data_IF_472685027841
#
_entry.id   IF_472685027841
#
_cell.length_a   1.000
_cell.length_b   1.000
_cell.length_c   1.000
_cell.angle_alpha   90.00
_cell.angle_beta   90.00
_cell.angle_gamma   90.00
#
_symmetry.space_group_name_H-M   'P 1'
#
loop_
_entity.id
_entity.type
_entity.pdbx_description
1 polymer ?
#
# COMPACT_ATOMS: atom_id res chain seq x y z
N UNK A 1 23.58 2.24 -4.47
CA UNK A 1 22.89 3.40 -3.95
C UNK A 1 23.98 3.15 -2.39
N UNK A 2 24.67 4.07 -2.05
CA UNK A 2 25.22 3.92 -0.51
C UNK A 2 24.62 4.72 0.23
N UNK A 3 24.28 4.52 1.32
CA UNK A 3 23.07 5.18 2.05
C UNK A 3 23.94 6.02 3.06
N UNK A 4 24.41 6.83 2.49
CA UNK A 4 24.99 8.37 3.04
C UNK A 4 24.04 8.61 3.60
N UNK A 5 24.54 9.89 4.73
CA UNK A 5 23.35 10.77 5.79
C UNK A 5 22.91 11.71 4.72
N UNK A 6 23.44 11.99 3.51
CA UNK A 6 22.57 12.66 2.88
C UNK A 6 21.69 12.15 1.70
N UNK A 7 21.44 11.09 1.71
CA UNK A 7 20.46 10.20 1.35
C UNK A 7 19.38 9.61 1.95
N UNK A 8 19.73 9.76 3.45
CA UNK A 8 18.56 9.98 4.00
C UNK A 8 17.97 10.92 4.21
N UNK A 9 18.32 12.00 4.13
CA UNK A 9 17.91 13.31 4.50
C UNK A 9 16.72 13.68 3.27
N UNK A 10 17.01 12.97 2.44
CA UNK A 10 16.22 13.02 0.98
C UNK A 10 15.44 12.12 0.86
N UNK A 11 15.58 10.84 1.24
CA UNK A 11 14.56 9.98 1.32
C UNK A 11 13.53 10.70 2.36
N UNK A 12 13.46 11.00 3.75
CA UNK A 12 13.30 11.89 4.78
C UNK A 12 12.42 13.50 4.00
N UNK A 13 13.03 13.80 3.55
CA UNK A 13 12.38 15.12 2.60
C UNK A 13 11.76 14.76 1.44
N UNK A 14 11.45 13.65 1.05
CA UNK A 14 10.52 13.28 -0.11
C UNK A 14 9.64 12.71 0.62
N UNK A 15 9.88 12.26 1.81
CA UNK A 15 8.16 11.65 2.56
C UNK A 15 7.46 12.57 3.30
N UNK A 16 8.16 13.38 3.47
CA UNK A 16 7.93 14.97 4.61
C UNK A 16 6.90 15.55 3.45
N UNK A 17 7.27 15.94 2.19
CA UNK A 17 6.42 16.24 1.44
C UNK A 17 4.89 15.79 1.62
N UNK A 18 5.42 14.83 1.34
CA UNK A 18 3.73 13.80 1.15
C UNK A 18 2.91 13.87 2.61
N UNK A 19 3.39 13.69 3.65
CA UNK A 19 3.17 14.04 4.97
C UNK A 19 2.72 15.20 5.12
N UNK A 20 3.09 16.17 5.06
CA UNK A 20 2.65 17.97 5.24
C UNK A 20 1.77 17.76 3.94
N UNK A 21 1.80 17.72 2.77
CA UNK A 21 0.61 18.12 1.43
C UNK A 21 -0.34 16.75 1.56
N UNK A 22 -0.44 15.64 1.59
CA UNK A 22 -1.34 15.04 1.60
C UNK A 22 -1.83 14.56 3.05
N UNK A 23 -1.05 14.41 3.69
CA UNK A 23 -1.41 14.31 5.17
C UNK A 23 -2.44 14.82 5.37
N UNK A 24 -1.28 15.93 6.21
CA UNK A 24 -1.90 17.80 7.00
C UNK A 24 -2.67 18.04 6.70
N UNK A 25 -2.52 19.05 5.41
CA UNK A 25 -3.20 19.85 4.07
C UNK A 25 -4.49 19.40 3.69
N UNK A 26 -4.17 18.27 3.46
CA UNK A 26 -5.63 17.94 2.64
C UNK A 26 -6.45 16.86 3.78
N UNK A 27 -6.23 16.67 5.13
CA UNK A 27 -6.79 15.92 6.15
C UNK A 27 -8.04 16.72 6.34
N UNK A 28 -8.11 18.06 6.62
CA UNK A 28 -9.23 18.63 7.33
C UNK A 28 -10.77 18.05 6.25
N UNK A 29 -10.00 17.62 5.13
CA UNK A 29 -10.93 17.85 4.17
C UNK A 29 -11.83 16.43 3.85
N UNK A 30 -10.89 15.39 4.04
CA UNK A 30 -11.29 14.24 3.67
C UNK A 30 -11.30 13.07 5.49
N UNK A 31 -11.10 13.43 6.85
CA UNK A 31 -11.24 13.37 7.77
C UNK A 31 -12.97 13.42 8.01
N UNK A 32 -13.26 12.07 8.10
CA UNK A 32 -14.32 12.07 8.90
C UNK A 32 -14.65 13.08 9.90
N UNK A 33 -15.98 13.15 10.53
CA UNK A 33 -16.40 14.71 11.26
C UNK A 33 -16.14 13.91 13.12
N UNK A 34 -16.26 12.17 12.58
CA UNK A 34 -15.48 11.21 14.11
C UNK A 34 -14.33 11.03 13.29
N UNK A 35 -13.62 11.74 14.66
CA UNK A 35 -12.06 11.06 14.67
C UNK A 35 -11.38 9.79 14.97
N UNK A 36 -12.96 9.31 15.46
CA UNK A 36 -12.45 7.48 15.50
C UNK A 36 -12.93 6.66 14.86
N UNK A 37 -13.28 7.23 13.60
CA UNK A 37 -13.76 6.74 12.45
C UNK A 37 -12.57 6.96 11.41
N UNK A 38 -13.09 5.36 10.57
CA UNK A 38 -11.91 5.03 9.36
C UNK A 38 -12.35 5.72 8.29
N UNK A 39 -11.32 6.30 7.74
CA UNK A 39 -11.13 7.24 6.25
C UNK A 39 -11.50 5.59 5.40
N UNK A 40 -12.61 6.00 5.03
CA UNK A 40 -13.21 5.19 3.78
C UNK A 40 -14.22 6.15 2.45
N UNK A 41 -14.09 5.45 1.53
CA UNK A 41 -15.49 5.76 0.02
C UNK A 41 -16.45 5.30 0.87
N UNK A 42 -16.65 4.00 1.60
CA UNK A 42 -17.90 3.25 1.91
C UNK A 42 -19.11 4.55 2.62
N UNK A 43 -18.78 5.47 3.83
CA UNK A 43 -20.05 5.71 4.42
C UNK A 43 -20.15 7.47 3.48
N UNK A 44 -19.81 7.49 2.13
CA UNK A 44 -20.52 8.51 1.28
C UNK A 44 -19.82 9.92 1.88
N UNK A 45 -19.18 9.84 3.01
CA UNK A 45 -18.99 10.95 3.67
C UNK A 45 -17.89 11.99 2.66
N UNK A 46 -17.16 11.49 2.35
CA UNK A 46 -15.95 12.24 1.28
C UNK A 46 -16.81 12.55 -0.58
N UNK A 47 -16.92 14.08 -0.42
CA UNK A 47 -16.77 14.84 -0.60
C UNK A 47 -16.35 14.61 -2.57
N UNK A 48 -17.06 14.81 -3.50
CA UNK A 48 -16.41 14.86 -4.92
C UNK A 48 -14.85 15.63 -5.07
N UNK A 49 -15.17 17.20 -4.59
CA UNK A 49 -14.16 18.14 -4.30
C UNK A 49 -13.25 17.93 -3.34
N UNK A 50 -13.27 17.15 -2.47
CA UNK A 50 -12.52 16.02 -1.33
C UNK A 50 -11.39 15.30 -2.25
N UNK A 51 -12.10 14.17 -3.37
CA UNK A 51 -11.49 13.39 -3.81
C UNK A 51 -10.56 14.15 -5.15
N UNK A 52 -10.98 15.26 -5.52
CA UNK A 52 -10.19 15.87 -6.36
C UNK A 52 -9.06 16.76 -5.53
N UNK A 53 -8.88 17.32 -4.44
CA UNK A 53 -8.08 18.04 -3.60
C UNK A 53 -7.23 16.79 -3.62
N UNK A 54 -7.65 15.24 -3.15
CA UNK A 54 -6.71 14.28 -2.88
C UNK A 54 -5.78 13.86 -3.82
N UNK A 55 -6.18 13.60 -5.17
CA UNK A 55 -5.71 13.89 -6.26
C UNK A 55 -4.68 15.04 -6.59
N UNK A 56 -5.17 16.02 -6.53
CA UNK A 56 -4.12 17.36 -7.05
C UNK A 56 -2.94 17.30 -6.23
N UNK A 57 -3.31 16.80 -4.62
CA UNK A 57 -2.27 17.20 -3.58
C UNK A 57 -1.23 15.71 -3.54
N UNK A 58 -2.07 14.33 -4.20
CA UNK A 58 -0.84 13.45 -4.23
C UNK A 58 0.29 14.41 -5.15
N UNK A 59 -0.72 14.54 -6.87
CA UNK A 59 0.50 14.76 -7.64
C UNK A 59 1.37 16.09 -7.35
N UNK A 60 0.86 17.52 -6.60
CA UNK A 60 1.95 17.99 -5.84
C UNK A 60 2.94 17.56 -5.47
N UNK A 61 2.46 16.93 -4.38
CA UNK A 61 3.70 16.24 -3.25
C UNK A 61 4.56 15.14 -4.21
N UNK A 62 4.10 14.77 -5.26
CA UNK A 62 5.10 13.86 -6.02
C UNK A 62 6.01 15.06 -6.57
N UNK A 63 5.53 15.94 -7.34
CA UNK A 63 6.40 17.23 -8.28
C UNK A 63 7.24 17.97 -6.92
N UNK A 64 7.10 18.06 -6.04
CA UNK A 64 7.64 18.59 -4.87
C UNK A 64 8.60 17.86 -4.29
N UNK A 65 8.39 16.25 -4.50
CA UNK A 65 9.22 15.93 -4.06
C UNK A 65 10.71 15.37 -4.61
N UNK A 66 10.46 15.37 -5.92
CA UNK A 66 11.29 14.99 -7.01
C UNK A 66 12.18 16.04 -6.16
N UNK A 67 12.19 17.18 -6.31
CA UNK A 67 13.50 18.29 -6.31
C UNK A 67 13.68 18.41 -5.22
N UNK A 68 13.04 18.54 -3.99
CA UNK A 68 13.30 18.21 -2.63
C UNK A 68 15.00 16.60 -2.79
N UNK A 69 14.58 15.34 -3.63
CA UNK A 69 15.27 14.64 -3.34
C UNK A 69 16.54 14.61 -4.93
N UNK A 70 16.53 16.09 -5.10
CA UNK A 70 17.74 15.68 -6.56
C UNK A 70 19.02 15.72 -6.14
N UNK A 71 19.49 14.98 -6.75
CA UNK A 71 19.24 14.63 -8.03
C UNK A 71 18.70 13.33 -8.65
N UNK A 72 18.03 12.12 -7.01
CA UNK A 72 17.65 11.16 -7.38
C UNK A 72 16.05 11.37 -7.21
N UNK A 73 15.61 12.57 -7.49
CA UNK A 73 13.96 12.39 -7.59
C UNK A 73 13.38 11.66 -8.50
N UNK A 74 13.95 10.95 -9.24
CA UNK A 74 12.87 10.20 -10.16
C UNK A 74 12.81 8.80 -9.09
N UNK A 75 13.78 8.65 -8.47
CA UNK A 75 13.28 7.28 -7.77
C UNK A 75 13.17 7.15 -6.27
N UNK A 76 12.93 8.79 -5.92
CA UNK A 76 12.61 8.95 -4.40
C UNK A 76 11.45 9.78 -4.16
N UNK A 77 10.96 10.23 -5.21
CA UNK A 77 9.33 10.96 -5.11
C UNK A 77 8.70 10.04 -5.17
N UNK A 78 8.37 8.31 -5.33
CA UNK A 78 7.90 7.69 -5.93
C UNK A 78 7.20 7.41 -4.34
N UNK A 79 7.91 7.52 -3.18
CA UNK A 79 7.47 7.29 -1.63
C UNK A 79 6.72 8.56 -1.09
N UNK A 80 6.34 9.86 -1.66
CA UNK A 80 5.46 11.01 -1.43
C UNK A 80 4.20 10.63 -1.24
N UNK A 81 3.49 10.59 -1.86
CA UNK A 81 1.82 9.83 -1.75
C UNK A 81 1.89 8.76 -0.63
N UNK A 82 2.75 7.99 -1.15
CA UNK A 82 2.69 6.77 0.17
C UNK A 82 3.29 7.01 1.59
N UNK A 83 3.30 7.99 2.36
CA UNK A 83 4.40 8.48 3.33
C UNK A 83 2.75 9.49 3.84
N UNK A 84 2.34 10.44 3.01
CA UNK A 84 1.30 11.14 2.99
C UNK A 84 -0.15 10.00 3.38
N UNK A 85 -0.49 9.01 3.05
CA UNK A 85 -1.29 8.02 3.00
C UNK A 85 -1.23 7.54 4.71
N UNK A 86 0.23 7.01 4.59
CA UNK A 86 0.59 6.23 5.59
C UNK A 86 0.57 7.07 7.06
N UNK A 87 0.42 8.57 6.98
CA UNK A 87 0.29 9.27 7.88
C UNK A 87 -1.57 9.36 8.67
N UNK A 88 -2.48 9.11 7.63
CA UNK A 88 -3.33 9.00 7.51
C UNK A 88 -3.51 7.82 7.62
N UNK A 89 -3.13 6.65 7.55
CA UNK A 89 -3.34 5.57 7.84
C UNK A 89 -3.16 4.69 9.67
N UNK A 90 -2.28 5.75 10.21
CA UNK A 90 -1.99 6.13 11.19
C UNK A 90 -2.38 6.76 12.25
N UNK A 91 -3.53 7.78 11.47
CA UNK A 91 -4.35 8.31 12.25
C UNK A 91 -5.87 8.48 12.18
N UNK A 92 -6.46 7.51 11.77
CA UNK A 92 -7.68 7.17 11.47
C UNK A 92 -8.29 6.12 12.16
N UNK A 93 -9.51 5.83 12.14
CA UNK A 93 -10.36 4.35 12.74
C UNK A 93 -9.45 3.52 12.03
N UNK A 94 -9.86 1.65 12.73
CA UNK A 94 -9.34 0.89 12.00
C UNK A 94 -10.77 0.07 11.52
N UNK A 95 -10.72 -1.40 10.73
CA UNK A 95 -11.38 -2.14 9.87
C UNK A 95 -12.59 -2.41 11.55
N UNK A 96 -12.14 -2.31 12.44
CA UNK A 96 -12.86 -2.79 13.82
C UNK A 96 -14.38 -1.49 14.01
N UNK A 97 -13.91 -0.12 14.04
CA UNK A 97 -14.87 0.76 13.73
C UNK A 97 -15.91 0.67 12.96
N UNK A 98 -15.51 0.05 11.77
CA UNK A 98 -16.75 0.23 10.74
C UNK A 98 -17.00 -1.31 10.93
N UNK A 99 -17.06 -2.41 11.20
CA UNK A 99 -17.85 -3.45 11.72
C UNK A 99 -18.22 -3.14 12.69
N UNK A 100 -18.28 -2.61 13.75
CA UNK A 100 -18.82 -2.25 14.47
C UNK A 100 -20.59 -1.27 14.60
N UNK A 101 -19.89 -0.37 13.44
CA UNK A 101 -21.35 0.47 12.98
C UNK A 101 -22.04 -0.28 11.71
N UNK A 102 -21.50 -1.17 11.77
CA UNK A 102 -22.11 -2.30 10.23
C UNK A 102 -22.16 -3.65 10.82
N UNK A 103 -22.49 -3.90 12.10
CA UNK A 103 -23.09 -5.34 13.02
C UNK A 103 -23.54 -6.48 12.06
N UNK A 104 -24.47 -5.98 11.51
CA UNK A 104 -25.10 -6.97 10.86
C UNK A 104 -24.79 -7.74 9.82
N UNK A 105 -25.38 -8.62 9.61
CA UNK A 105 -24.92 -9.84 8.25
C UNK A 105 -24.78 -8.99 6.82
N UNK A 106 -25.82 -8.27 6.37
CA UNK A 106 -26.49 -7.71 5.45
C UNK A 106 -25.24 -6.38 5.20
N UNK A 107 -25.24 -5.52 6.33
CA UNK A 107 -24.43 -4.44 6.33
C UNK A 107 -22.72 -5.18 6.09
N UNK A 108 -22.32 -5.90 7.14
CA UNK A 108 -20.95 -6.25 6.52
C UNK A 108 -20.63 -6.73 5.40
N UNK A 109 -21.62 -7.71 4.80
CA UNK A 109 -21.61 -8.12 3.22
C UNK A 109 -21.21 -6.69 2.58
N UNK A 110 -22.38 -6.07 2.39
CA UNK A 110 -22.25 -4.99 1.93
C UNK A 110 -20.86 -4.17 1.61
N UNK A 111 -20.84 -3.82 3.24
CA UNK A 111 -19.09 -3.09 3.79
C UNK A 111 -18.43 -3.62 2.83
N UNK A 112 -17.52 -5.43 2.98
CA UNK A 112 -16.53 -6.04 2.23
C UNK A 112 -16.82 -5.81 0.63
N UNK A 113 -17.81 -5.91 0.02
CA UNK A 113 -18.33 -5.56 -1.10
C UNK A 113 -18.00 -4.55 -2.03
N UNK A 114 -17.96 -3.10 -0.76
CA UNK A 114 -17.55 -1.88 -1.32
C UNK A 114 -15.80 -1.67 -1.16
N UNK A 115 -15.17 -2.46 0.10
CA UNK A 115 -13.83 -2.33 0.35
C UNK A 115 -12.96 -3.02 -0.99
N UNK A 116 -13.51 -4.23 -1.66
CA UNK A 116 -12.79 -4.41 -2.78
C UNK A 116 -12.69 -3.45 -3.53
N UNK A 117 -12.92 -2.58 -3.95
CA UNK A 117 -12.97 -1.08 -4.73
C UNK A 117 -11.83 0.03 -4.15
N UNK A 118 -12.09 0.00 -3.10
CA UNK A 118 -11.72 1.12 -2.37
C UNK A 118 -9.81 0.64 -2.64
N UNK A 119 -9.25 -0.56 -2.51
CA UNK A 119 -8.05 -0.67 -3.00
C UNK A 119 -7.30 -0.12 -4.10
N UNK A 120 -8.29 0.33 -4.89
CA UNK A 120 -7.74 0.77 -6.80
C UNK A 120 -7.90 1.56 -6.29
N UNK A 121 -8.91 2.41 -5.95
CA UNK A 121 -8.92 4.22 -5.47
C UNK A 121 -7.74 4.73 -5.10
N UNK A 122 -7.22 4.24 -4.02
CA UNK A 122 -6.08 4.12 -2.79
C UNK A 122 -4.63 4.47 -4.08
N UNK A 123 -4.88 3.16 -4.87
CA UNK A 123 -3.46 3.04 -5.79
C UNK A 123 -3.97 4.17 -6.88
N UNK A 124 -5.18 4.75 -7.64
CA UNK A 124 -5.09 5.89 -7.79
C UNK A 124 -4.17 7.10 -7.45
N UNK A 125 -4.49 7.69 -6.21
CA UNK A 125 -3.65 8.08 -5.33
C UNK A 125 -2.04 8.47 -5.38
N UNK A 126 -1.49 7.03 -4.98
CA UNK A 126 -0.72 6.72 -5.36
C UNK A 126 -0.15 6.72 -6.43
N UNK A 127 -0.54 6.41 -7.64
CA UNK A 127 -0.31 6.38 -9.04
C UNK A 127 -0.20 8.40 -9.72
N UNK A 128 -0.84 8.99 -9.42
CA UNK A 128 -0.61 10.54 -9.05
C UNK A 128 -0.28 11.11 -8.30
N UNK A 129 0.55 10.57 -7.54
CA UNK A 129 1.77 10.81 -6.98
C UNK A 129 3.11 11.00 -7.95
N UNK A 130 3.02 9.48 -7.99
CA UNK A 130 4.11 9.33 -9.48
C UNK A 130 3.94 10.02 -10.41
N UNK A 131 2.72 10.00 -10.94
CA UNK A 131 2.56 11.52 -12.28
C UNK A 131 3.25 12.54 -12.08
N UNK A 132 3.02 12.96 -10.80
CA UNK A 132 3.78 14.68 -10.53
C UNK A 132 5.53 14.80 -10.43
N UNK A 133 5.84 13.30 -9.90
CA UNK A 133 7.60 13.25 -10.21
C UNK A 133 7.63 12.96 -11.77
N UNK A 134 7.12 12.41 -12.09
CA UNK A 134 7.32 12.25 -14.02
C UNK A 134 7.54 13.22 -14.59
N UNK A 135 6.17 14.10 -14.07
CA UNK A 135 6.02 15.35 -14.71
C UNK A 135 7.09 16.53 -14.34
N UNK A 136 7.30 16.72 -13.04
CA UNK A 136 8.99 17.08 -12.47
C UNK A 136 10.14 16.56 -12.92
N UNK A 137 10.27 15.26 -13.92
CA UNK A 137 11.46 14.86 -14.14
C UNK A 137 11.78 15.42 -15.67
N UNK A 138 10.52 15.31 -16.40
CA UNK A 138 10.34 16.24 -17.65
C UNK A 138 10.30 17.28 -17.50
N UNK A 139 9.71 18.27 -16.90
CA UNK A 139 10.17 19.82 -16.97
C UNK A 139 11.51 20.44 -16.33
N UNK A 140 12.25 19.19 -15.72
CA UNK A 140 13.64 19.92 -15.10
C UNK A 140 14.92 19.25 -16.30
N UNK A 141 14.27 18.26 -17.38
CA UNK A 141 14.76 17.77 -18.62
C UNK A 141 15.82 17.46 -17.80
N UNK A 142 15.33 16.14 -16.62
CA UNK A 142 16.25 15.72 -15.35
C UNK A 142 17.22 14.20 -16.93
N UNK A 143 18.13 14.15 -16.57
CA UNK A 143 19.05 13.04 -17.34
C UNK A 143 18.59 11.74 -15.82
N UNK A 144 18.44 10.49 -16.45
CA UNK A 144 18.42 9.49 -15.30
C UNK A 144 20.01 9.39 -14.66
N UNK A 145 20.08 9.53 -13.73
CA UNK A 145 21.36 8.52 -13.05
C UNK A 145 21.77 7.16 -13.40
N UNK A 146 22.82 6.96 -13.49
CA UNK A 146 22.75 5.85 -13.86
C UNK A 146 23.46 5.24 -12.71
N UNK A 147 22.60 3.64 -11.83
CA UNK A 147 22.79 3.78 -10.75
C UNK A 147 23.43 2.49 -10.98
N UNK A 148 24.27 2.06 -10.38
CA UNK A 148 25.72 0.71 -10.06
C UNK A 148 24.21 -0.03 -10.18
N UNK A 149 24.41 -1.03 -10.52
CA UNK A 149 23.52 -2.26 -10.47
C UNK A 149 22.01 -2.47 -10.95
N UNK A 150 21.93 -1.23 -11.61
CA UNK A 150 20.66 -1.43 -12.41
C UNK A 150 21.24 -1.27 -13.65
N UNK A 151 20.29 -2.39 -14.80
CA UNK A 151 20.36 -2.38 -16.40
C UNK A 151 19.68 -1.10 -16.66
N UNK A 152 20.12 -0.31 -17.31
CA UNK A 152 19.08 0.44 -17.66
C UNK A 152 18.21 0.02 -18.56
N UNK A 153 16.86 -0.04 -18.34
CA UNK A 153 15.57 -0.63 -18.87
C UNK A 153 15.58 -0.61 -20.15
N UNK A 154 16.20 -1.45 -21.44
CA UNK A 154 16.16 -1.19 -22.87
C UNK A 154 14.42 -0.94 -22.96
N UNK A 155 14.08 0.14 -23.39
CA UNK A 155 12.71 -0.32 -24.31
C UNK A 155 12.65 -1.22 -25.37
N UNK A 156 11.51 -1.86 -24.69
CA UNK A 156 11.30 -2.92 -25.49
C UNK A 156 11.06 -4.61 -25.13
N UNK A 157 11.77 -4.89 -24.12
CA UNK A 157 11.81 -6.29 -23.96
C UNK A 157 11.08 -6.40 -22.30
N UNK A 158 9.91 -5.83 -21.94
CA UNK A 158 9.22 -6.60 -20.33
C UNK A 158 8.27 -8.08 -21.06
N UNK A 159 8.67 -8.90 -20.86
CA UNK A 159 8.06 -9.99 -21.44
C UNK A 159 6.81 -9.41 -20.38
N UNK A 160 5.36 -10.03 -21.09
CA UNK A 160 4.16 -9.81 -20.28
C UNK A 160 4.25 -11.43 -19.08
N UNK A 161 5.00 -12.36 -19.84
CA UNK A 161 4.54 -13.58 -18.81
C UNK A 161 5.51 -13.10 -17.31
N UNK A 162 6.12 -12.38 -17.34
CA UNK A 162 7.09 -11.89 -16.14
C UNK A 162 6.37 -11.02 -15.52
N UNK A 163 5.70 -10.23 -15.99
CA UNK A 163 4.88 -9.26 -15.16
C UNK A 163 3.77 -10.09 -14.80
N UNK A 164 2.86 -11.10 -15.36
CA UNK A 164 2.14 -11.76 -14.93
C UNK A 164 2.15 -12.61 -13.87
N UNK A 165 3.70 -13.15 -13.95
CA UNK A 165 4.36 -14.10 -12.85
C UNK A 165 4.25 -13.02 -11.70
N UNK A 166 5.35 -11.81 -11.89
CA UNK A 166 5.61 -11.09 -11.00
C UNK A 166 4.46 -10.18 -10.07
N UNK A 167 2.84 -10.25 -10.72
CA UNK A 167 1.69 -10.31 -10.45
C UNK A 167 1.33 -11.09 -9.36
N UNK A 168 0.79 -12.73 -9.79
CA UNK A 168 0.54 -13.26 -9.42
C UNK A 168 1.63 -13.78 -8.12
N UNK A 169 3.31 -14.30 -7.91
CA UNK A 169 4.04 -14.28 -6.78
C UNK A 169 4.05 -13.04 -5.94
N UNK A 170 4.29 -12.10 -6.22
CA UNK A 170 3.64 -11.19 -5.43
C UNK A 170 2.27 -10.98 -4.36
N UNK A 171 1.35 -11.45 -5.14
CA UNK A 171 0.51 -11.44 -4.26
C UNK A 171 -0.12 -12.80 -3.26
N UNK A 172 0.44 -13.76 -3.92
CA UNK A 172 0.95 -14.67 -2.84
C UNK A 172 1.75 -14.73 -2.25
N UNK A 173 2.99 -14.61 -2.02
CA UNK A 173 3.97 -13.69 -1.10
C UNK A 173 3.27 -12.91 -0.05
N UNK A 174 2.45 -11.85 -0.42
CA UNK A 174 2.18 -10.90 0.33
C UNK A 174 0.77 -11.26 1.07
N UNK A 175 0.04 -12.54 0.72
CA UNK A 175 -0.78 -13.16 1.61
C UNK A 175 -0.16 -13.61 2.41
N UNK A 176 0.47 -14.54 2.01
CA UNK A 176 1.09 -15.61 2.62
C UNK A 176 1.59 -14.64 4.30
N UNK A 177 2.54 -13.82 3.76
CA UNK A 177 3.13 -12.99 4.77
C UNK A 177 2.26 -12.12 5.55
N UNK A 178 1.41 -11.25 5.42
CA UNK A 178 0.31 -10.78 5.92
C UNK A 178 -0.63 -11.70 6.89
N UNK A 179 -1.25 -12.58 6.17
CA UNK A 179 -1.58 -14.20 7.15
C UNK A 179 -0.55 -14.21 8.54
N UNK A 180 0.55 -14.17 8.35
CA UNK A 180 1.36 -14.87 9.32
C UNK A 180 1.87 -13.24 9.94
N UNK A 181 1.68 -12.31 10.33
CA UNK A 181 2.41 -11.01 10.80
C UNK A 181 1.33 -9.94 11.11
N UNK A 182 0.18 -10.40 10.78
CA UNK A 182 -1.00 -9.46 10.68
C UNK A 182 -1.85 -9.88 12.15
N UNK A 183 -1.41 -10.56 12.74
CA UNK A 183 -2.07 -11.52 13.42
C UNK A 183 -2.01 -10.78 15.09
N UNK A 184 -3.06 -10.21 15.19
CA UNK A 184 -3.23 -10.42 17.13
C UNK A 184 -3.57 -11.44 17.62
N UNK A 185 -4.82 -11.55 18.73
CA UNK A 185 -5.40 -12.85 19.29
C UNK A 185 -5.77 -14.25 18.24
N UNK A 186 -5.03 -14.37 17.77
CA UNK A 186 -6.06 -16.23 17.37
C UNK A 186 -6.31 -16.98 18.09
N UNK A 187 -7.53 -17.18 17.65
CA UNK A 187 -9.00 -18.02 18.29
C UNK A 187 -9.04 -19.37 17.56
N UNK A 188 -9.16 -20.52 17.65
CA UNK A 188 -9.47 -21.65 17.03
C UNK A 188 -10.72 -21.69 17.02
N UNK A 189 -11.49 -22.09 15.65
CA UNK A 189 -12.68 -22.49 14.98
C UNK A 189 -12.70 -23.04 14.11
N UNK A 190 -13.85 -24.33 14.67
CA UNK A 190 -13.96 -25.15 14.01
C UNK A 190 -15.01 -25.28 12.47
N UNK A 191 -15.29 -24.10 12.72
CA UNK A 191 -16.16 -23.80 11.34
C UNK A 191 -14.82 -23.20 10.43
N UNK A 192 -14.35 -22.05 10.50
CA UNK A 192 -13.34 -21.16 9.79
C UNK A 192 -11.78 -21.61 9.85
N UNK A 193 -12.03 -22.72 10.53
CA UNK A 193 -10.38 -23.02 11.02
C UNK A 193 -9.87 -21.98 12.48
N UNK A 194 -9.68 -20.80 11.45
CA UNK A 194 -9.27 -19.68 12.91
C UNK A 194 -10.16 -18.22 12.50
N UNK A 195 -10.25 -17.48 13.88
CA UNK A 195 -10.58 -15.75 13.46
C UNK A 195 -9.34 -15.36 14.23
N UNK A 196 -9.47 -14.33 14.18
CA UNK A 196 -8.64 -13.06 14.21
C UNK A 196 -8.72 -11.80 14.89
N UNK A 197 -8.76 -11.55 15.85
CA UNK A 197 -8.75 -9.94 16.15
C UNK A 197 -7.77 -9.12 15.65
N UNK A 198 -8.49 -7.86 15.83
CA UNK A 198 -8.02 -6.60 15.36
C UNK A 198 -6.58 -6.19 15.29
N UNK A 199 -5.95 -6.56 14.38
CA UNK A 199 -4.22 -5.75 14.53
C UNK A 199 -3.99 -4.80 14.98
N UNK A 200 -3.02 -4.04 15.66
CA UNK A 200 -2.82 -3.01 16.29
C UNK A 200 -2.25 -1.87 14.53
N UNK A 201 -2.10 -0.76 14.93
CA UNK A 201 -1.69 -0.23 13.69
C UNK A 201 -0.25 -0.08 13.14
N UNK A 202 0.75 -0.10 14.24
CA UNK A 202 2.23 -0.41 14.10
C UNK A 202 2.13 -1.54 13.68
N UNK A 203 1.13 -3.10 13.97
CA UNK A 203 1.66 -4.74 13.84
C UNK A 203 0.91 -4.27 11.88
N UNK A 204 0.17 -4.04 11.79
CA UNK A 204 -0.33 -2.96 10.02
C UNK A 204 0.83 -2.72 9.12
N UNK A 205 1.38 -2.08 9.71
CA UNK A 205 2.34 -0.98 8.82
C UNK A 205 3.55 -1.64 8.98
N UNK A 206 3.83 -2.81 9.99
CA UNK A 206 5.13 -3.52 9.62
C UNK A 206 4.58 -4.50 9.06
N UNK A 207 3.78 -5.70 8.89
CA UNK A 207 3.22 -6.53 8.21
C UNK A 207 3.29 -6.19 6.94
N UNK A 208 2.39 -5.40 6.53
CA UNK A 208 2.54 -4.96 4.75
C UNK A 208 4.02 -4.43 4.27
N UNK A 209 4.58 -3.69 5.02
CA UNK A 209 5.93 -2.98 4.90
C UNK A 209 6.88 -4.67 4.62
N UNK A 210 7.17 -5.46 5.51
CA UNK A 210 7.49 -6.81 5.28
C UNK A 210 7.13 -7.42 4.27
N UNK A 211 5.70 -7.67 4.04
CA UNK A 211 5.24 -8.41 3.24
C UNK A 211 5.72 -7.99 1.24
N UNK A 212 5.20 -6.65 1.04
CA UNK A 212 5.08 -6.35 0.36
C UNK A 212 7.11 -5.84 -0.63
N UNK A 213 8.04 -5.42 1.01
CA UNK A 213 9.47 -5.72 0.74
C UNK A 213 10.24 -7.10 0.09
N UNK A 214 9.37 -8.02 1.05
CA UNK A 214 9.61 -9.54 0.35
C UNK A 214 9.10 -9.70 -0.98
N UNK A 215 8.06 -9.36 -1.57
CA UNK A 215 7.37 -9.98 -2.75
C UNK A 215 8.02 -8.74 -3.29
N UNK A 216 8.43 -7.90 -3.73
CA UNK A 216 9.11 -6.95 -4.35
C UNK A 216 10.90 -7.43 -4.57
N UNK A 217 11.44 -7.86 -3.52
CA UNK A 217 12.21 -8.34 -3.57
C UNK A 217 12.86 -9.27 -4.29
N UNK A 218 11.86 -10.39 -3.80
CA UNK A 218 11.92 -11.53 -5.09
C UNK A 218 11.24 -11.48 -6.35
N UNK A 219 10.07 -11.00 -6.44
CA UNK A 219 9.94 -10.28 -7.92
C UNK A 219 11.29 -9.25 -8.66
N UNK A 220 11.69 -8.54 -8.11
CA UNK A 220 13.15 -8.52 -8.95
C UNK A 220 14.14 -9.24 -8.42
N UNK A 221 14.45 -10.03 -7.93
CA UNK A 221 15.53 -10.89 -8.00
C UNK A 221 15.16 -12.02 -8.89
N UNK A 222 14.18 -12.51 -8.97
CA UNK A 222 13.63 -13.49 -9.62
C UNK A 222 12.88 -13.69 -11.23
N UNK A 223 12.65 -12.44 -11.21
CA UNK A 223 12.08 -11.73 -12.67
C UNK A 223 12.36 -10.82 -13.17
N UNK A 224 13.31 -10.22 -12.84
CA UNK A 224 13.79 -8.74 -13.15
C UNK A 224 12.74 -7.79 -13.34
N UNK A 225 11.77 -8.03 -12.55
CA UNK A 225 10.50 -6.54 -12.89
C UNK A 225 10.94 -5.35 -12.25
N UNK A 226 9.82 -4.10 -11.99
CA UNK A 226 9.86 -3.69 -11.37
C UNK A 226 8.58 -3.41 -10.11
N UNK A 227 9.30 -2.37 -8.96
CA UNK A 227 8.17 -2.48 -7.57
C UNK A 227 6.90 -2.19 -8.19
N UNK A 228 6.70 -1.30 -9.07
CA UNK A 228 5.44 -0.53 -9.84
C UNK A 228 4.39 -2.14 -9.77
N UNK A 229 4.83 -3.39 -10.03
CA UNK A 229 4.08 -4.45 -10.07
C UNK A 229 3.18 -5.31 -8.99
N UNK A 230 4.41 -5.78 -7.94
CA UNK A 230 4.01 -5.54 -7.08
C UNK A 230 3.53 -4.31 -5.91
N UNK A 231 3.26 -3.01 -6.55
CA UNK A 231 2.45 -1.71 -5.85
C UNK A 231 0.87 -2.24 -6.25
N UNK A 232 0.75 -3.11 -7.52
CA UNK A 232 -0.26 -3.34 -7.74
C UNK A 232 -1.17 -4.29 -7.59
N UNK A 233 -0.11 -5.09 -6.89
CA UNK A 233 -0.38 -6.70 -6.53
C UNK A 233 -1.08 -6.35 -5.19
N UNK A 234 -1.30 -4.94 -4.72
CA UNK A 234 -1.46 -5.21 -3.40
C UNK A 234 -3.60 -4.45 -3.20
N UNK A 235 -3.59 -4.47 -4.39
CA UNK A 235 -4.79 -3.94 -5.00
C UNK A 235 -5.81 -5.10 -5.39
N UNK A 236 -4.76 -5.91 -6.12
CA UNK A 236 -5.40 -6.97 -6.45
C UNK A 236 -5.13 -7.67 -5.15
N UNK A 237 -4.75 -8.18 -4.37
CA UNK A 237 -5.05 -8.98 -3.18
C UNK A 237 -5.96 -8.25 -2.22
N UNK A 238 -6.47 -6.89 -2.07
CA UNK A 238 -7.43 -6.42 -1.74
C UNK A 238 -8.59 -7.12 -2.07
N UNK A 239 -9.07 -6.86 -3.52
CA UNK A 239 -10.01 -7.02 -4.07
C UNK A 239 -10.11 -8.90 -4.48
N UNK A 240 -9.44 -9.63 -4.68
CA UNK A 240 -9.68 -10.77 -4.57
C UNK A 240 -10.20 -11.57 -2.82
N UNK A 241 -9.17 -11.15 -2.50
CA UNK A 241 -9.59 -11.37 -0.48
C UNK A 241 -11.42 -10.91 -0.27
N UNK A 242 -11.53 -9.54 -0.33
CA UNK A 242 -12.84 -9.03 -0.37
C UNK A 242 -13.88 -9.75 -1.03
N UNK A 243 -13.48 -10.16 -2.44
CA UNK A 243 -14.82 -10.70 -3.15
C UNK A 243 -14.96 -11.83 -3.09
N UNK A 244 -14.05 -12.73 -2.09
CA UNK A 244 -14.08 -14.32 -1.68
C UNK A 244 -15.17 -14.31 -0.71
N UNK A 245 -14.93 -13.03 0.37
CA UNK A 245 -15.49 -12.83 1.77
C UNK A 245 -17.04 -12.74 1.57
N UNK A 246 -16.95 -11.51 0.19
CA UNK A 246 -18.05 -10.97 -0.06
C UNK A 246 -18.78 -11.96 -0.10
N UNK A 247 -18.97 -12.57 -1.11
CA UNK A 247 -19.20 -14.44 -1.84
C UNK A 247 -19.20 -15.57 -0.94
N UNK A 248 -18.79 -15.27 -0.07
CA UNK A 248 -18.71 -16.58 1.02
C UNK A 248 -20.11 -16.12 2.21
N UNK A 249 -21.22 -16.28 1.46
CA UNK A 249 -22.64 -15.50 2.83
C UNK A 249 -22.86 -16.35 3.81
N UNK A 250 -22.19 -17.90 3.74
CA UNK A 250 -22.33 -18.45 4.94
C UNK A 250 -21.18 -18.52 5.92
N UNK A 251 -20.20 -18.34 5.25
CA UNK A 251 -19.42 -17.45 6.37
C UNK A 251 -19.28 -16.73 7.07
N UNK A 252 -19.97 -15.47 6.18
CA UNK A 252 -19.95 -14.11 6.80
C UNK A 252 -21.50 -14.11 8.08
N UNK A 253 -22.24 -14.58 7.41
CA UNK A 253 -23.58 -15.38 8.16
C UNK A 253 -23.05 -15.61 10.03
N UNK A 254 -22.27 -16.68 9.66
CA UNK A 254 -21.85 -17.30 11.03
C UNK A 254 -21.05 -16.11 11.48
N UNK A 255 -19.81 -15.54 10.33
CA UNK A 255 -19.37 -14.58 11.55
C UNK A 255 -20.15 -13.29 12.38
N UNK A 256 -21.44 -13.16 11.34
CA UNK A 256 -21.71 -12.49 12.73
C UNK A 256 -23.04 -12.15 13.48
N UNK A 257 -23.17 -13.36 13.43
CA UNK A 257 -23.96 -14.40 14.45
C UNK A 257 -23.42 -14.36 15.63
N UNK A 258 -22.13 -15.68 15.52
CA UNK A 258 -21.33 -16.42 16.26
C UNK A 258 -20.10 -15.43 17.32
N UNK A 259 -19.66 -14.15 16.38
CA UNK A 259 -18.32 -14.05 16.91
C UNK A 259 -18.60 -12.81 17.24
N UNK A 260 -18.02 -11.94 18.48
CA UNK A 260 -17.85 -10.42 18.33
C UNK A 260 -17.12 -9.80 17.24
N UNK A 261 -17.48 -8.50 17.37
CA UNK A 261 -17.11 -7.32 16.41
C UNK A 261 -15.48 -7.26 16.07
N UNK A 262 -14.89 -7.72 16.91
CA UNK A 262 -13.46 -7.50 16.80
C UNK A 262 -12.82 -8.64 16.28
N UNK A 263 -13.46 -10.02 15.42
CA UNK A 263 -12.80 -10.65 15.33
C UNK A 263 -12.74 -10.89 13.92
N UNK A 264 -12.10 -11.02 12.93
CA UNK A 264 -11.83 -11.52 11.31
C UNK A 264 -11.72 -12.87 11.19
N UNK A 265 -12.19 -13.21 10.09
CA UNK A 265 -12.11 -14.23 8.99
C UNK A 265 -10.63 -14.48 8.54
N UNK A 266 -9.93 -13.60 8.29
CA UNK A 266 -8.36 -13.63 8.11
C UNK A 266 -8.26 -12.05 8.92
N UNK A 267 -6.70 -12.13 8.58
CA UNK A 267 -6.08 -11.51 9.18
C UNK A 267 -6.01 -10.08 7.83
N UNK A 268 -5.92 -10.06 6.36
CA UNK A 268 -6.48 -8.85 5.66
C UNK A 268 -7.09 -8.23 5.65
N UNK A 269 -8.62 -9.10 6.27
CA UNK A 269 -10.09 -8.47 6.25
C UNK A 269 -10.05 -7.63 7.23
N UNK A 270 -8.84 -7.89 8.24
CA UNK A 270 -9.23 -6.59 9.63
C UNK A 270 -7.89 -5.31 9.36
N UNK A 271 -7.66 -5.39 8.23
CA UNK A 271 -6.97 -4.40 7.26
C UNK A 271 -7.51 -3.42 6.02
N UNK A 272 -7.15 -2.11 6.45
CA UNK A 272 -7.92 -1.41 6.08
C UNK A 272 -7.39 -0.81 4.66
N UNK A 273 -8.01 -0.89 3.29
CA UNK A 273 -7.73 -0.61 2.34
C UNK A 273 -6.35 0.40 2.24
N UNK A 274 -6.75 1.63 3.07
CA UNK A 274 -5.99 2.67 2.90
C UNK A 274 -4.62 2.25 3.50
N UNK A 275 -4.82 1.66 5.20
CA UNK A 275 -4.05 1.26 5.56
C UNK A 275 -2.69 0.24 4.58
N UNK A 276 -3.39 -0.69 3.74
CA UNK A 276 -2.28 -1.25 2.36
C UNK A 276 -1.66 -0.59 1.72
N UNK A 277 -2.67 0.19 1.11
CA UNK A 277 -1.95 1.02 -0.30
C UNK A 277 -1.06 2.15 0.50
N UNK A 278 -1.01 2.39 1.64
CA UNK A 278 -0.22 3.16 2.36
C UNK A 278 1.23 2.79 2.71
N UNK A 279 1.16 1.31 3.53
CA UNK A 279 2.46 0.76 3.25
C UNK A 279 3.10 -0.13 2.23
N UNK A 280 2.48 -0.70 1.63
CA UNK A 280 2.37 -1.50 0.26
C UNK A 280 3.84 -0.84 -0.79
N UNK A 281 3.57 0.66 -0.89
CA UNK A 281 4.41 1.18 -1.75
C UNK A 281 5.95 1.03 -1.38
N UNK A 282 5.84 1.98 0.02
CA UNK A 282 6.99 1.95 0.70
C UNK A 282 7.76 0.55 0.76
N UNK A 283 6.99 -0.22 1.10
CA UNK A 283 7.97 -1.83 1.36
C UNK A 283 8.38 -2.37 -0.07
N UNK A 284 7.65 -2.27 -0.92
CA UNK A 284 7.73 -2.77 -2.50
C UNK A 284 8.99 -2.08 -2.76
N UNK A 285 9.16 -0.39 -3.01
CA UNK A 285 10.10 0.17 -3.06
C UNK A 285 11.47 -0.34 -2.13
N UNK A 286 11.51 -0.37 -1.02
CA UNK A 286 12.92 -1.00 -0.06
C UNK A 286 12.71 -2.26 -0.46
N UNK A 287 12.07 -3.30 -0.65
CA UNK A 287 12.66 -4.75 -1.12
C UNK A 287 13.03 -4.73 -2.78
N UNK A 288 12.85 -4.20 -3.36
CA UNK A 288 13.09 -3.72 -4.71
C UNK A 288 14.63 -3.31 -4.85
N UNK A 289 15.03 -2.04 -4.20
CA UNK A 289 16.36 -1.96 -3.41
C UNK A 289 17.44 -2.37 -3.09
N UNK A 290 16.61 -3.62 -2.10
CA UNK A 290 17.45 -4.28 -1.98
C UNK A 290 17.95 -5.83 -2.54
N UNK A 291 17.04 -5.93 -3.47
CA UNK A 291 17.75 -6.96 -4.67
C UNK A 291 18.47 -6.32 -5.64
N UNK A 292 18.64 -5.27 -6.06
CA UNK A 292 19.30 -4.50 -7.06
C UNK A 292 20.59 -4.80 -5.88
N UNK A 293 20.75 -3.92 -4.90
CA UNK A 293 21.68 -4.12 -4.27
C UNK A 293 22.38 -5.30 -3.83
N UNK A 294 21.94 -6.63 -3.53
CA UNK A 294 22.07 -7.60 -3.73
C UNK A 294 22.75 -8.40 -4.77
N UNK A 295 21.81 -8.14 -5.67
CA UNK A 295 22.54 -8.46 -7.61
C UNK A 295 23.98 -7.94 -7.53
N UNK A 296 23.71 -6.99 -7.55
CA UNK A 296 25.38 -5.81 -7.61
C UNK A 296 26.40 -6.21 -6.60
N UNK A 297 26.39 -6.63 -5.77
CA UNK A 297 27.75 -7.58 -4.89
C UNK A 297 27.91 -8.76 -5.15
N UNK A 298 26.91 -9.36 -5.98
CA UNK A 298 26.93 -10.54 -6.53
C UNK A 298 27.69 -10.74 -7.81
N UNK A 299 28.22 -9.89 -8.78
CA UNK A 299 28.37 -9.49 -9.67
C UNK A 299 29.93 -8.37 -9.63
N UNK A 300 29.97 -8.41 -8.29
CA UNK A 300 31.25 -7.49 -7.92
C UNK A 300 31.56 -7.98 -6.61
N UNK A 301 32.04 -8.98 -6.12
CA UNK A 301 32.44 -9.84 -4.85
C UNK A 301 34.01 -8.49 -4.77
N UNK A 302 34.17 -8.04 -3.69
CA UNK A 302 35.28 -7.14 -3.03
C UNK A 302 36.27 -8.14 -2.84
#
# INVERSE_FOLDING_TARGET
>A
MEMTWKMRFRIAGAMLAGIVLLGILTGPVIRPADPESAITLYQAGIKPMAIASCFAMAFVSGLLAFFIAWPFGRELAVLAAPAGLAYWACSSGNMFSLIILNSGFAERKTLYSAMKWEGFFWLAVVACGWLGSIVAARLSKAKPIAIPGIPQEKPGSVNLLNIVSGLAVSVVIANFVLIALAQDVRIFDSKLGSVIGQPGTAQIAFAVLVAFGLAAYCSKYFLDIGHIYTVIAAAVLLFLVFSWYSGNTAKMQYMSESKANAFFPNAICAILPLQILAFAPIGAVAGYWLAVKTHYHRQNPS
#
